data_IF_759669176621
#
_entry.id   IF_759669176621
#
_cell.length_a   1.000
_cell.length_b   1.000
_cell.length_c   1.000
_cell.angle_alpha   90.00
_cell.angle_beta   90.00
_cell.angle_gamma   90.00
#
_symmetry.space_group_name_H-M   'P 1'
#
loop_
_entity.id
_entity.type
_entity.pdbx_description
1 polymer ?
#
# COMPACT_ATOMS: atom_id res chain seq x y z
N UNK A 1 -20.70 -11.37 -6.43
CA UNK A 1 -19.99 -10.51 -7.72
C UNK A 1 -18.21 -10.25 -7.02
N UNK A 2 -17.60 -10.64 -8.20
CA UNK A 2 -16.70 -10.53 -8.40
C UNK A 2 -16.12 -8.99 -8.69
N UNK A 3 -15.03 -7.86 -8.24
CA UNK A 3 -14.40 -7.12 -8.45
C UNK A 3 -13.35 -6.49 -8.39
N UNK A 4 -13.04 -6.25 -9.88
CA UNK A 4 -11.42 -5.94 -10.05
C UNK A 4 -10.53 -4.45 -9.20
N UNK A 5 -9.99 -4.81 -8.55
CA UNK A 5 -9.32 -3.54 -7.81
C UNK A 5 -8.01 -3.46 -7.80
N UNK A 6 -7.35 -2.40 -7.77
CA UNK A 6 -5.68 -1.84 -7.61
C UNK A 6 -5.68 -0.98 -6.74
N UNK A 7 -4.83 -1.24 -5.93
CA UNK A 7 -4.48 0.38 -5.19
C UNK A 7 -2.78 0.87 -4.76
N UNK A 8 -2.48 1.96 -5.21
CA UNK A 8 -1.24 2.28 -5.18
C UNK A 8 -0.85 3.03 -3.88
N UNK A 9 0.27 3.23 -3.61
CA UNK A 9 0.50 3.51 -1.72
C UNK A 9 0.21 5.02 -1.99
N UNK A 10 -0.61 5.65 -1.39
CA UNK A 10 -0.43 7.82 -0.56
C UNK A 10 1.25 7.89 0.28
N UNK A 11 1.47 6.66 0.50
CA UNK A 11 3.13 6.97 1.40
C UNK A 11 3.54 5.91 1.63
N UNK A 12 5.15 5.48 2.02
CA UNK A 12 6.07 4.91 2.24
C UNK A 12 5.65 3.92 3.41
N UNK A 13 4.61 3.51 3.30
CA UNK A 13 4.00 2.34 4.73
C UNK A 13 2.90 1.48 4.39
N UNK A 14 3.44 0.56 5.33
CA UNK A 14 2.10 -0.63 5.06
C UNK A 14 0.38 -0.43 5.58
N UNK A 15 0.62 0.74 6.41
CA UNK A 15 -1.17 1.08 6.59
C UNK A 15 -1.92 1.91 5.54
N UNK A 16 -0.95 1.92 4.20
CA UNK A 16 -1.71 2.83 3.20
C UNK A 16 -2.30 1.79 2.44
N UNK A 17 -1.81 0.15 2.39
CA UNK A 17 -2.43 -0.92 2.14
C UNK A 17 -3.34 -1.18 2.71
N UNK A 18 -3.16 -1.73 3.99
CA UNK A 18 -3.59 -2.28 5.31
C UNK A 18 -5.03 -1.84 5.65
N UNK A 19 -5.02 -0.17 5.57
CA UNK A 19 -6.01 0.65 6.29
C UNK A 19 -7.43 0.15 4.90
N UNK A 20 -7.36 -0.09 4.00
CA UNK A 20 -8.48 -0.41 3.22
C UNK A 20 -9.15 -1.91 4.09
N UNK A 21 -8.35 -2.60 4.41
CA UNK A 21 -9.61 -3.74 5.32
C UNK A 21 -10.21 -3.63 6.49
N UNK A 22 -9.98 -1.84 7.13
CA UNK A 22 -10.56 -1.35 8.23
C UNK A 22 -12.33 -1.36 8.17
N UNK A 23 -13.10 -2.13 8.95
CA UNK A 23 -14.51 -2.34 8.76
C UNK A 23 -14.61 -0.48 9.07
N UNK A 24 -15.88 0.00 7.59
CA UNK A 24 -16.42 0.96 7.38
C UNK A 24 -15.23 1.82 7.00
N UNK A 25 -14.07 1.90 6.60
CA UNK A 25 -13.16 2.41 5.75
C UNK A 25 -14.16 2.74 4.03
N UNK A 26 -14.06 3.74 3.43
CA UNK A 26 -14.69 4.39 2.39
C UNK A 26 -13.86 3.32 1.42
N UNK A 27 -12.90 3.20 1.34
CA UNK A 27 -12.16 2.29 0.57
C UNK A 27 -11.86 0.48 0.78
N UNK A 28 -13.00 0.26 1.81
CA UNK A 28 -13.21 -1.17 2.09
C UNK A 28 -14.68 -1.37 0.91
N UNK A 29 -14.53 -1.60 -0.45
CA UNK A 29 -15.35 -2.01 -1.23
C UNK A 29 -15.81 -3.44 -1.11
N UNK A 30 -15.40 -4.07 -0.45
CA UNK A 30 -15.78 -5.98 0.46
C UNK A 30 -16.48 -5.72 0.89
N UNK A 31 -16.84 -4.53 1.95
CA UNK A 31 -17.76 -4.51 3.41
C UNK A 31 -17.48 -5.96 4.20
N UNK A 32 -16.19 -6.19 4.36
CA UNK A 32 -15.38 -7.06 5.31
C UNK A 32 -14.89 -6.69 6.16
N UNK A 33 -15.06 -7.39 7.35
CA UNK A 33 -15.00 -6.95 8.79
C UNK A 33 -14.54 -7.83 9.61
N UNK A 34 -13.54 -7.45 10.39
CA UNK A 34 -13.32 -8.66 11.47
C UNK A 34 -12.93 -8.19 12.42
N UNK A 35 -13.25 -8.31 13.90
CA UNK A 35 -13.35 -8.54 15.48
C UNK A 35 -11.71 -8.07 16.04
N UNK A 36 -10.67 -8.80 15.15
CA UNK A 36 -9.09 -8.59 15.58
C UNK A 36 -8.64 -7.94 14.86
N UNK A 37 -8.97 -7.57 13.69
CA UNK A 37 -8.81 -6.87 12.88
C UNK A 37 -8.32 -5.08 12.93
N UNK A 38 -9.01 -4.46 12.98
CA UNK A 38 -9.49 -3.56 13.36
C UNK A 38 -8.14 -2.75 14.35
N UNK A 39 -8.50 -3.59 15.49
CA UNK A 39 -7.88 -3.10 17.20
C UNK A 39 -6.33 -3.42 16.52
N UNK A 40 -5.95 -4.16 16.07
CA UNK A 40 -4.03 -4.35 15.42
C UNK A 40 -3.78 -3.37 14.29
N UNK A 41 -4.39 -2.69 13.22
CA UNK A 41 -4.30 -1.69 13.00
C UNK A 41 -4.20 -0.02 13.60
N UNK A 42 -5.29 -0.38 14.44
CA UNK A 42 -5.42 1.07 15.64
C UNK A 42 -3.69 1.16 16.41
N UNK A 43 -3.34 -0.08 17.13
CA UNK A 43 -2.19 -0.31 17.65
C UNK A 43 -1.14 -0.40 16.91
N UNK A 44 -1.07 -0.60 15.78
CA UNK A 44 0.45 -0.34 14.97
C UNK A 44 0.49 1.28 14.66
N UNK A 45 -1.03 2.09 14.33
CA UNK A 45 -0.80 3.68 14.27
C UNK A 45 -0.36 3.94 15.53
N UNK A 46 -0.72 3.36 16.70
CA UNK A 46 -0.25 4.17 18.12
C UNK A 46 1.62 3.31 18.64
N UNK A 47 2.00 2.59 17.75
CA UNK A 47 2.80 2.25 17.97
C UNK A 47 4.41 3.10 17.36
N UNK A 48 5.43 3.50 18.19
CA UNK A 48 6.69 4.01 17.71
C UNK A 48 7.59 2.91 17.29
N UNK A 49 7.59 1.53 17.58
CA UNK A 49 8.83 0.78 17.84
C UNK A 49 8.21 0.26 16.39
N UNK A 50 9.44 0.78 15.52
CA UNK A 50 9.51 -0.23 14.17
C UNK A 50 8.80 -1.74 13.98
N UNK A 51 9.73 -2.38 15.34
CA UNK A 51 10.05 -4.09 15.07
C UNK A 51 8.45 -4.16 15.48
N UNK A 52 7.74 -3.35 16.68
CA UNK A 52 6.77 -3.81 16.78
C UNK A 52 5.52 -3.75 16.30
N UNK A 53 5.70 -2.68 15.50
CA UNK A 53 4.63 -2.34 14.43
C UNK A 53 4.67 -2.92 13.22
N UNK A 54 5.97 -3.30 13.07
CA UNK A 54 5.67 -4.08 11.94
C UNK A 54 5.17 -5.60 12.25
N UNK A 55 5.31 -6.08 12.94
CA UNK A 55 4.60 -7.62 13.84
C UNK A 55 3.13 -7.44 13.33
N UNK A 56 3.03 -6.24 14.13
CA UNK A 56 1.13 -6.00 13.54
C UNK A 56 0.68 -5.48 12.46
N UNK A 57 1.32 -4.90 11.89
CA UNK A 57 1.16 -5.37 10.80
C UNK A 57 0.95 -6.79 9.85
N UNK A 58 1.83 -7.41 10.29
CA UNK A 58 1.94 -8.64 10.25
C UNK A 58 0.90 -9.55 10.18
N UNK A 59 0.70 -9.21 11.52
CA UNK A 59 -0.51 -10.35 12.24
C UNK A 59 -1.91 -9.58 11.52
N UNK A 60 -2.07 -8.33 11.05
CA UNK A 60 -2.96 -7.96 9.73
C UNK A 60 -3.29 -8.46 8.99
N UNK A 61 -2.05 -8.62 8.08
CA UNK A 61 -2.12 -9.28 7.04
C UNK A 61 -2.53 -10.53 7.08
N UNK A 62 -1.96 -11.63 8.24
CA UNK A 62 -2.46 -12.75 8.27
C UNK A 62 -3.98 -12.73 8.07
N UNK A 63 -4.29 -12.14 8.91
CA UNK A 63 -5.86 -12.39 9.28
C UNK A 63 -6.72 -12.02 7.62
N UNK A 64 -6.17 -11.02 7.39
CA UNK A 64 -6.83 -10.75 5.97
C UNK A 64 -6.34 -12.12 4.75
N UNK A 65 -4.96 -11.92 4.79
CA UNK A 65 -5.30 -13.46 3.86
C UNK A 65 -5.76 -14.51 3.58
N UNK A 66 -5.91 -14.73 5.54
CA UNK A 66 -6.90 -16.25 5.38
C UNK A 66 -8.03 -16.39 5.24
N UNK A 67 -8.63 -14.75 5.46
CA UNK A 67 -10.43 -14.86 5.48
C UNK A 67 -10.59 -14.57 3.65
N UNK A 68 -9.59 -14.07 2.80
CA UNK A 68 -9.68 -13.70 1.47
C UNK A 68 -10.77 -13.17 1.03
N UNK A 69 -10.77 -12.19 1.55
CA UNK A 69 -11.67 -10.61 1.30
C UNK A 69 -11.41 -10.08 0.19
N UNK A 70 -10.22 -10.07 -0.30
CA UNK A 70 -9.27 -9.67 -1.35
C UNK A 70 -8.55 -11.10 -2.09
N UNK A 71 -8.34 -11.15 -3.15
CA UNK A 71 -6.91 -12.16 -3.87
C UNK A 71 -6.52 -11.46 -4.54
N UNK A 72 -4.90 -10.89 -3.61
CA UNK A 72 -3.86 -10.39 -4.48
C UNK A 72 -3.47 -11.47 -5.51
N UNK A 73 -3.37 -10.67 -6.49
CA UNK A 73 -2.61 -11.51 -8.32
C UNK A 73 -1.46 -11.06 -8.13
N UNK A 74 -1.17 -9.61 -8.06
CA UNK A 74 0.32 -9.45 -8.29
C UNK A 74 0.49 -8.00 -7.77
N UNK A 75 2.06 -7.66 -7.37
CA UNK A 75 2.41 -6.28 -7.43
C UNK A 75 2.53 -5.52 -8.80
N UNK A 76 1.95 -4.07 -8.97
CA UNK A 76 2.17 -3.59 -10.04
C UNK A 76 3.44 -2.78 -10.31
N UNK A 77 3.64 -2.78 -11.47
CA UNK A 77 5.16 -2.25 -11.64
C UNK A 77 4.77 -1.10 -13.21
N UNK A 78 5.52 -0.09 -13.12
CA UNK A 78 5.54 1.41 -13.95
C UNK A 78 6.61 1.11 -14.77
N UNK A 79 6.91 0.72 -16.06
CA UNK A 79 8.01 0.38 -16.93
C UNK A 79 8.12 1.99 -17.92
N UNK A 80 8.88 2.35 -17.72
CA UNK A 80 9.10 3.70 -18.69
C UNK A 80 10.17 3.57 -19.76
N UNK A 81 10.33 4.66 -20.67
CA UNK A 81 11.19 4.27 -21.86
C UNK A 81 11.63 5.93 -21.26
N UNK A 82 12.80 5.71 -21.35
CA UNK A 82 13.60 7.57 -21.02
C UNK A 82 14.65 7.70 -21.89
N UNK A 83 14.26 8.43 -22.73
CA UNK A 83 15.64 8.81 -23.66
C UNK A 83 16.80 9.03 -22.74
N UNK A 84 18.24 8.56 -23.41
CA UNK A 84 19.65 8.76 -22.72
C UNK A 84 20.43 10.16 -22.17
N UNK A 85 19.61 10.99 -23.31
CA UNK A 85 19.49 12.71 -23.29
C UNK A 85 18.93 13.26 -22.30
N UNK A 86 18.04 12.41 -21.42
CA UNK A 86 17.71 12.98 -20.07
C UNK A 86 18.22 12.44 -18.93
N UNK A 87 18.55 13.82 -18.01
CA UNK A 87 19.00 13.69 -16.52
C UNK A 87 18.47 13.92 -16.00
N UNK A 88 18.39 13.42 -14.51
CA UNK A 88 17.77 14.10 -13.61
C UNK A 88 16.54 13.30 -12.95
N UNK A 89 16.30 12.20 -14.38
CA UNK A 89 15.07 11.16 -13.69
C UNK A 89 15.66 9.89 -13.03
N UNK A 90 14.45 9.88 -11.89
CA UNK A 90 15.25 8.58 -11.17
C UNK A 90 13.64 7.82 -10.73
N UNK A 91 13.95 6.75 -10.18
CA UNK A 91 12.91 5.63 -9.77
C UNK A 91 12.53 6.38 -8.17
N UNK A 92 11.36 6.61 -8.15
CA UNK A 92 10.74 7.09 -6.82
C UNK A 92 9.83 5.65 -6.50
N UNK A 93 9.78 5.49 -4.84
CA UNK A 93 8.94 4.31 -4.44
C UNK A 93 6.90 4.58 -4.91
N UNK A 94 6.96 6.17 -4.62
CA UNK A 94 5.62 6.51 -4.93
C UNK A 94 5.41 6.92 -6.71
N UNK A 95 6.25 6.80 -7.28
CA UNK A 95 6.13 7.37 -8.40
C UNK A 95 5.92 8.84 -9.19
N UNK A 96 6.46 8.95 -7.71
CA UNK A 96 6.42 11.18 -8.60
C UNK A 96 7.85 11.37 -8.71
N UNK A 97 7.62 11.85 -9.95
CA UNK A 97 8.99 12.90 -10.86
C UNK A 97 8.73 13.99 -10.68
N UNK A 98 9.39 14.87 -10.00
CA UNK A 98 9.84 16.45 -9.65
C UNK A 98 10.19 16.87 -11.42
N UNK A 99 9.74 17.40 -12.34
CA UNK A 99 9.87 17.92 -13.83
C UNK A 99 11.47 18.78 -13.07
N UNK A 100 11.01 19.76 -12.34
CA UNK A 100 12.11 20.51 -12.11
C UNK A 100 13.56 19.94 -12.10
N UNK A 101 14.13 18.68 -11.59
CA UNK A 101 14.98 17.95 -11.32
C UNK A 101 15.34 17.27 -12.77
N UNK A 102 14.60 17.41 -14.28
CA UNK A 102 14.82 16.82 -15.48
C UNK A 102 15.51 17.91 -16.47
N UNK A 103 16.68 17.34 -16.89
CA UNK A 103 17.22 18.52 -17.79
C UNK A 103 17.87 17.06 -18.91
N UNK A 104 18.37 18.32 -20.04
CA UNK A 104 18.52 17.36 -21.39
C UNK A 104 19.71 17.96 -21.57
N UNK A 105 21.10 16.52 -22.04
CA UNK A 105 22.41 17.02 -22.29
C UNK A 105 22.25 17.27 -23.64
#
# INVERSE_FOLDING_TARGET
>A
DILRAAWFGDYNDPNTFLSLGVTDNGNNHTNWSHPRYDPLIEQAARTQDPKVRHKLFEEAEKILISQMPVIPIYFYVTSRLIDPSVTGWYPSLLDTHPYQALDLK
#
